data_IF_096395408903
#
_entry.id   IF_096395408903
#
_cell.length_a   1.000
_cell.length_b   1.000
_cell.length_c   1.000
_cell.angle_alpha   90.00
_cell.angle_beta   90.00
_cell.angle_gamma   90.00
#
_symmetry.space_group_name_H-M   'P 1'
#
loop_
_entity.id
_entity.type
_entity.pdbx_description
1 polymer ?
#
# COMPACT_ATOMS: atom_id res chain seq x y z
N UNK A 1 8.35 -9.93 20.71
CA UNK A 1 8.39 -9.78 19.71
C UNK A 1 7.18 -10.10 18.87
N UNK A 2 7.28 -8.46 18.38
CA UNK A 2 5.89 -8.78 17.11
C UNK A 2 6.18 -9.49 16.06
N UNK A 3 5.05 -10.05 15.51
CA UNK A 3 5.55 -10.83 14.58
C UNK A 3 5.17 -10.46 13.65
N UNK A 4 5.93 -10.10 12.36
CA UNK A 4 6.19 -8.98 11.20
C UNK A 4 4.86 -10.01 10.19
N UNK A 5 4.35 -11.23 10.68
CA UNK A 5 4.07 -11.87 9.51
C UNK A 5 2.54 -11.73 9.44
N UNK A 6 1.56 -10.90 10.64
CA UNK A 6 0.61 -10.52 9.95
C UNK A 6 0.76 -9.35 8.91
N UNK A 7 1.87 -8.21 8.64
CA UNK A 7 2.08 -7.56 7.98
C UNK A 7 2.24 -7.84 6.71
N UNK A 8 3.06 -9.10 6.44
CA UNK A 8 3.79 -9.67 5.40
C UNK A 8 2.47 -10.70 4.95
N UNK A 9 1.33 -10.92 5.27
CA UNK A 9 0.15 -11.50 4.84
C UNK A 9 -0.85 -10.11 4.28
N UNK A 10 -0.35 -8.54 5.03
CA UNK A 10 -1.09 -7.88 4.25
C UNK A 10 -0.37 -7.92 2.95
N UNK A 11 0.97 -7.51 3.00
CA UNK A 11 1.31 -7.04 1.65
C UNK A 11 1.13 -8.15 0.43
N UNK A 12 1.31 -9.71 1.00
CA UNK A 12 0.93 -10.74 0.23
C UNK A 12 -0.70 -10.51 -0.86
N UNK A 13 -1.21 -10.20 0.19
CA UNK A 13 -3.14 -9.84 -0.14
C UNK A 13 -3.20 -8.78 -1.11
N UNK A 14 -2.77 -7.84 -0.70
CA UNK A 14 -2.64 -6.07 -1.33
C UNK A 14 -1.78 -6.76 -2.71
N UNK A 15 -0.68 -6.92 -2.62
CA UNK A 15 0.41 -7.62 -3.87
C UNK A 15 -1.07 -7.90 -5.55
N UNK A 16 -1.42 -9.46 -4.83
CA UNK A 16 -2.29 -10.29 -5.66
C UNK A 16 -3.66 -9.45 -5.97
N UNK A 17 -4.61 -8.63 -4.93
CA UNK A 17 -5.76 -7.97 -5.37
C UNK A 17 -5.82 -6.26 -6.02
N UNK A 18 -4.50 -5.85 -6.08
CA UNK A 18 -4.20 -4.38 -6.83
C UNK A 18 -2.95 -4.47 -7.75
N UNK A 19 -2.19 -5.77 -8.00
CA UNK A 19 -1.03 -5.63 -8.77
C UNK A 19 -0.67 -6.78 -9.62
N UNK A 20 -1.83 -7.43 -9.48
CA UNK A 20 -1.53 -8.91 -10.87
C UNK A 20 -1.27 -8.31 -12.09
N UNK A 21 -2.55 -7.76 -12.53
CA UNK A 21 -1.84 -7.25 -13.87
C UNK A 21 -1.40 -6.18 -14.42
N UNK A 22 -0.51 -5.33 -13.26
CA UNK A 22 0.81 -4.70 -13.32
C UNK A 22 1.82 -5.07 -14.64
N UNK A 23 1.97 -4.57 -15.58
CA UNK A 23 3.47 -4.88 -16.70
C UNK A 23 4.38 -3.11 -16.64
N UNK A 24 5.64 -3.64 -16.61
CA UNK A 24 6.40 -2.52 -16.94
C UNK A 24 6.85 -2.37 -17.92
N UNK A 25 6.46 -2.80 -19.34
CA UNK A 25 6.74 -2.00 -20.16
C UNK A 25 7.75 -1.30 -20.46
N UNK A 26 8.63 -0.98 -21.96
CA UNK A 26 9.33 -0.16 -22.28
C UNK A 26 9.12 0.71 -23.57
N UNK A 27 9.74 1.76 -23.65
CA UNK A 27 9.00 2.94 -24.58
C UNK A 27 9.03 2.21 -25.90
N UNK A 28 9.51 0.88 -26.11
CA UNK A 28 10.17 0.78 -27.85
C UNK A 28 10.41 -1.02 -27.84
N UNK A 29 9.26 -1.47 -27.44
CA UNK A 29 8.73 -2.91 -27.39
C UNK A 29 7.26 -2.69 -28.61
N UNK A 30 8.20 -2.53 -29.82
CA UNK A 30 7.10 -2.95 -31.17
C UNK A 30 6.96 -4.84 -30.86
N UNK A 31 5.33 -4.77 -30.83
CA UNK A 31 4.90 -6.02 -30.90
C UNK A 31 5.86 -7.68 -30.71
N UNK A 32 6.35 -8.12 -29.84
CA UNK A 32 7.11 -8.88 -29.79
C UNK A 32 6.15 -9.81 -29.09
N UNK A 33 5.98 -10.90 -29.76
CA UNK A 33 5.19 -12.26 -29.03
C UNK A 33 5.38 -12.29 -27.39
N UNK A 34 4.60 -12.74 -26.74
CA UNK A 34 4.66 -12.75 -25.24
C UNK A 34 5.73 -12.65 -24.35
N UNK A 35 5.97 -11.84 -23.81
CA UNK A 35 6.81 -11.49 -22.59
C UNK A 35 5.42 -11.30 -21.49
N UNK A 36 5.64 -12.54 -21.22
CA UNK A 36 4.44 -12.80 -20.01
C UNK A 36 5.24 -11.41 -18.54
N UNK A 37 5.07 -10.32 -18.53
CA UNK A 37 5.30 -9.50 -17.57
C UNK A 37 4.49 -9.43 -16.85
N UNK A 38 3.35 -9.96 -16.34
CA UNK A 38 2.15 -10.34 -15.67
C UNK A 38 2.30 -10.76 -14.76
N UNK A 39 2.20 -10.61 -13.73
CA UNK A 39 2.85 -11.07 -11.96
C UNK A 39 3.93 -10.37 -11.56
N UNK A 40 5.44 -9.88 -12.18
CA UNK A 40 6.49 -9.61 -11.75
C UNK A 40 6.46 -8.87 -10.19
N UNK A 41 5.51 -8.03 -10.39
CA UNK A 41 5.11 -6.99 -9.12
C UNK A 41 4.70 -7.90 -8.34
N UNK A 42 3.76 -9.29 -8.40
CA UNK A 42 3.63 -9.67 -7.13
C UNK A 42 4.42 -10.41 -6.57
N UNK A 43 5.81 -10.66 -7.73
CA UNK A 43 6.72 -11.71 -7.32
C UNK A 43 8.08 -10.69 -6.66
N UNK A 44 7.34 -9.84 -6.93
CA UNK A 44 8.93 -8.59 -6.16
C UNK A 44 8.41 -8.06 -5.02
N UNK A 45 6.89 -7.66 -4.70
CA UNK A 45 6.46 -7.53 -3.41
C UNK A 45 6.69 -9.19 -2.57
N UNK A 46 6.57 -9.87 -2.72
CA UNK A 46 6.47 -11.73 -2.08
C UNK A 46 8.14 -11.78 -1.73
N UNK A 47 8.93 -11.70 -2.95
CA UNK A 47 10.12 -11.64 -2.46
C UNK A 47 10.56 -10.56 -1.13
N UNK A 48 10.21 -9.47 -1.27
CA UNK A 48 10.69 -8.23 -0.36
C UNK A 48 9.55 -8.53 0.91
N UNK A 49 8.51 -9.25 1.01
CA UNK A 49 8.26 -9.73 2.69
C UNK A 49 8.95 -10.55 3.32
N UNK A 50 10.06 -11.43 2.84
CA UNK A 50 11.06 -12.00 3.17
C UNK A 50 12.27 -11.56 3.37
N UNK A 51 12.27 -10.55 3.55
CA UNK A 51 13.50 -9.56 3.46
C UNK A 51 13.59 -7.98 4.11
N UNK A 52 14.50 -7.49 4.55
CA UNK A 52 14.32 -6.44 5.65
C UNK A 52 14.69 -5.27 4.80
N UNK A 53 16.19 -5.15 4.29
CA UNK A 53 16.71 -4.06 3.34
C UNK A 53 17.68 -5.15 2.51
N UNK A 54 17.67 -4.71 1.22
CA UNK A 54 17.88 -5.41 -0.17
C UNK A 54 18.70 -4.95 -1.24
N UNK A 55 20.15 -4.71 -1.41
CA UNK A 55 20.65 -4.44 -2.32
C UNK A 55 19.54 -5.15 -3.75
N UNK A 56 19.31 -3.81 -4.77
CA UNK A 56 18.38 -3.94 -6.14
C UNK A 56 19.15 -5.18 -6.84
N UNK A 57 20.83 -5.17 -6.88
CA UNK A 57 21.50 -6.07 -7.87
C UNK A 57 20.74 -7.50 -7.09
N UNK A 58 21.09 -7.93 -6.06
CA UNK A 58 21.02 -8.82 -5.90
C UNK A 58 19.43 -9.38 -5.54
N UNK A 59 18.63 -8.91 -5.24
CA UNK A 59 17.35 -8.88 -5.40
C UNK A 59 17.07 -8.86 -7.10
N UNK A 60 17.81 -8.80 -8.29
CA UNK A 60 17.39 -8.63 -9.89
C UNK A 60 17.81 -10.41 -9.74
N UNK A 61 19.34 -10.27 -9.51
CA UNK A 61 19.98 -12.05 -9.53
C UNK A 61 18.84 -13.12 -8.65
N UNK A 62 18.79 -12.66 -7.82
CA UNK A 62 17.49 -14.04 -7.04
C UNK A 62 16.54 -14.21 -7.59
N UNK A 63 15.63 -13.16 -8.50
CA UNK A 63 14.28 -13.30 -8.94
C UNK A 63 14.94 -13.33 -10.57
N UNK A 64 15.97 -13.68 -10.73
CA UNK A 64 16.32 -13.55 -12.06
C UNK A 64 15.64 -12.96 -13.08
N UNK A 65 15.81 -11.79 -12.62
CA UNK A 65 15.26 -10.14 -13.52
C UNK A 65 16.56 -9.72 -13.77
N UNK A 66 16.23 -8.97 -15.46
CA UNK A 66 16.49 -8.00 -15.43
C UNK A 66 16.79 -7.00 -15.42
N UNK A 67 17.89 -6.24 -14.49
CA UNK A 67 18.11 -5.11 -13.76
C UNK A 67 17.36 -4.08 -14.11
N UNK A 68 17.07 -3.43 -15.15
CA UNK A 68 16.00 -2.17 -15.58
C UNK A 68 14.26 -2.73 -15.44
N UNK A 69 14.43 -3.97 -15.72
CA UNK A 69 12.82 -3.86 -15.53
C UNK A 69 12.36 -4.26 -13.99
N UNK A 70 13.72 -4.50 -12.94
CA UNK A 70 13.19 -4.68 -11.61
C UNK A 70 13.43 -3.03 -11.38
N UNK A 71 14.80 -2.22 -12.15
CA UNK A 71 14.25 -0.58 -11.20
C UNK A 71 13.23 -0.04 -11.71
N UNK A 72 12.25 -0.25 -13.15
CA UNK A 72 10.77 0.43 -13.10
C UNK A 72 9.99 -0.38 -12.18
N UNK A 73 10.01 -1.26 -11.78
CA UNK A 73 8.55 -1.94 -10.88
C UNK A 73 9.24 -1.27 -9.46
N UNK A 74 10.61 -1.10 -8.91
CA UNK A 74 10.60 -0.53 -8.10
C UNK A 74 10.50 0.92 -7.68
N UNK A 75 11.18 1.26 -8.80
CA UNK A 75 10.51 3.22 -9.08
C UNK A 75 8.97 3.20 -8.92
N UNK A 76 7.97 2.57 -9.45
CA UNK A 76 6.49 2.40 -9.25
C UNK A 76 6.26 2.38 -8.03
N UNK A 77 6.91 1.31 -6.90
CA UNK A 77 6.59 1.17 -5.62
C UNK A 77 7.05 2.06 -5.21
N UNK A 78 7.92 2.78 -5.05
CA UNK A 78 8.31 3.97 -4.80
C UNK A 78 7.31 5.39 -4.89
N UNK A 79 7.16 5.38 -6.06
CA UNK A 79 5.63 6.36 -6.29
C UNK A 79 4.58 6.09 -5.41
N UNK A 80 4.32 4.53 -5.66
CA UNK A 80 2.87 4.22 -5.23
C UNK A 80 3.45 4.43 -3.25
N UNK A 81 4.23 4.35 -2.60
CA UNK A 81 4.28 4.70 -1.35
C UNK A 81 4.35 2.92 -0.61
N UNK A 82 5.10 1.93 -1.38
CA UNK A 82 5.09 0.90 -0.79
C UNK A 82 6.35 0.36 -0.15
N UNK A 83 7.14 1.22 -0.97
CA UNK A 83 8.80 0.89 -0.34
C UNK A 83 9.39 1.82 -0.75
N UNK A 84 10.16 2.02 0.59
CA UNK A 84 11.98 2.86 0.36
C UNK A 84 12.80 2.85 0.04
N UNK A 85 13.42 3.66 -1.02
CA UNK A 85 14.86 3.20 -1.57
C UNK A 85 15.89 4.26 -0.85
N UNK A 86 16.90 4.04 -1.02
CA UNK A 86 18.09 4.28 -0.51
C UNK A 86 19.35 3.96 -1.21
N UNK A 87 19.97 5.52 -1.39
CA UNK A 87 21.46 5.40 -2.57
C UNK A 87 22.60 5.56 -1.79
N UNK A 88 23.29 4.67 -1.48
CA UNK A 88 25.05 5.15 -1.15
C UNK A 88 25.35 5.06 -2.14
N UNK A 89 26.65 6.04 -2.00
CA UNK A 89 27.74 5.67 -2.64
C UNK A 89 29.12 5.08 -1.95
N UNK A 90 29.24 3.55 -1.80
CA UNK A 90 30.04 2.66 -1.19
C UNK A 90 31.67 2.45 -2.18
N UNK A 91 32.91 2.59 -1.13
CA UNK A 91 34.01 2.30 -2.11
C UNK A 91 34.02 0.87 -2.51
N UNK A 92 34.81 0.32 -3.79
CA UNK A 92 34.39 -1.12 -4.29
C UNK A 92 35.07 -1.96 -3.26
N UNK A 93 35.68 -1.61 -1.96
CA UNK A 93 36.20 -2.62 -0.33
C UNK A 93 35.16 -2.56 -0.21
N UNK A 94 34.23 -2.04 0.25
CA UNK A 94 32.88 -1.95 1.10
C UNK A 94 31.58 -2.86 0.35
N UNK A 95 31.27 -2.93 -0.54
CA UNK A 95 30.95 -4.02 -2.05
C UNK A 95 31.03 -5.20 -1.37
N UNK A 96 32.40 -5.69 -1.45
CA UNK A 96 33.28 -7.12 -1.32
C UNK A 96 33.09 -7.26 -0.01
N UNK A 97 33.31 -6.41 0.93
CA UNK A 97 33.24 -7.19 2.54
C UNK A 97 30.97 -7.69 2.70
N UNK A 98 30.54 -7.22 2.30
CA UNK A 98 29.12 -7.22 2.30
C UNK A 98 28.95 -8.55 1.81
N UNK A 99 29.37 -9.21 0.29
CA UNK A 99 29.43 -10.11 -0.64
C UNK A 99 30.33 -11.27 -0.19
N UNK A 100 31.58 -11.01 0.48
CA UNK A 100 32.12 -11.94 1.45
C UNK A 100 31.22 -12.73 2.30
N UNK A 101 30.64 -11.69 3.69
CA UNK A 101 30.55 -11.99 4.68
C UNK A 101 28.72 -13.09 3.96
N UNK A 102 28.20 -12.59 2.88
CA UNK A 102 26.87 -13.55 2.83
C UNK A 102 28.17 -15.06 1.88
N UNK A 103 29.17 -15.07 1.01
CA UNK A 103 30.17 -15.99 0.48
C UNK A 103 30.89 -16.91 1.64
N UNK A 104 30.92 -16.32 2.78
CA UNK A 104 31.74 -16.96 3.92
C UNK A 104 30.87 -18.38 4.77
N UNK A 105 29.59 -18.35 3.96
CA UNK A 105 28.79 -19.69 4.52
C UNK A 105 29.12 -20.62 3.54
N UNK A 106 29.93 -20.51 2.28
CA UNK A 106 30.87 -21.29 1.73
C UNK A 106 32.41 -21.53 1.40
N UNK A 107 33.18 -22.56 1.89
CA UNK A 107 34.62 -22.03 1.84
C UNK A 107 35.13 -22.14 0.98
N UNK A 108 36.63 -21.36 0.86
CA UNK A 108 37.13 -20.65 -0.21
C UNK A 108 37.82 -19.57 0.44
N UNK A 109 39.33 -19.50 0.57
CA UNK A 109 40.52 -19.05 0.65
C UNK A 109 40.96 -17.76 0.15
N UNK A 110 41.27 -16.40 0.49
CA UNK A 110 41.59 -15.15 0.06
C UNK A 110 42.92 -14.79 -0.67
N UNK A 111 43.31 -14.53 -2.02
CA UNK A 111 44.33 -14.56 -2.26
C UNK A 111 44.85 -12.40 -3.11
N UNK A 112 45.74 -12.59 -2.24
CA UNK A 112 45.67 -10.42 -2.30
C UNK A 112 46.56 -9.90 -3.51
N UNK A 113 46.23 -9.03 -3.45
CA UNK A 113 47.39 -8.16 -4.38
C UNK A 113 46.87 -6.44 -4.34
N UNK A 114 47.71 -5.58 -3.91
CA UNK A 114 47.82 -4.30 -3.19
C UNK A 114 48.25 -3.75 -4.74
N UNK A 115 47.04 -2.93 -5.34
CA UNK A 115 47.54 -1.86 -5.93
C UNK A 115 46.39 -0.77 -5.97
N UNK A 116 47.15 0.66 -6.19
CA UNK A 116 46.82 1.83 -6.27
C UNK A 116 45.02 2.09 -6.92
N UNK A 117 44.09 1.19 -6.78
CA UNK A 117 43.06 1.44 -7.51
C UNK A 117 41.70 2.38 -7.02
N UNK A 118 42.43 3.36 -8.00
CA UNK A 118 41.33 4.84 -7.62
C UNK A 118 40.09 4.37 -7.55
N UNK A 119 39.65 5.03 -6.28
CA UNK A 119 38.56 4.31 -5.23
C UNK A 119 37.42 4.39 -6.44
N UNK A 120 36.64 3.83 -7.02
CA UNK A 120 35.83 4.18 -7.81
C UNK A 120 33.94 3.55 -6.69
N UNK A 121 34.27 5.14 -6.48
CA UNK A 121 32.59 5.30 -5.74
C UNK A 121 31.42 4.22 -6.91
N UNK A 122 30.95 3.53 -6.31
CA UNK A 122 29.94 2.81 -6.80
C UNK A 122 28.45 3.16 -6.26
N UNK A 123 27.50 3.82 -6.36
CA UNK A 123 26.39 3.94 -6.03
C UNK A 123 25.28 2.84 -6.26
N UNK A 124 25.09 1.85 -4.97
CA UNK A 124 24.48 1.06 -4.53
C UNK A 124 22.81 1.98 -3.87
N UNK A 125 22.34 0.91 -4.74
CA UNK A 125 20.76 1.16 -4.25
C UNK A 125 20.16 0.13 -3.63
N UNK A 126 18.99 0.45 -2.49
CA UNK A 126 18.92 -0.34 -1.15
C UNK A 126 17.51 -0.26 -0.68
N UNK A 127 16.72 -0.73 -1.18
CA UNK A 127 15.14 -0.91 -0.94
C UNK A 127 14.76 -1.98 -0.02
N UNK A 128 13.38 -1.56 0.73
CA UNK A 128 12.76 -2.25 1.85
C UNK A 128 11.25 -1.50 1.40
N UNK A 129 10.37 -2.84 2.23
CA UNK A 129 9.32 -3.04 2.44
C UNK A 129 8.77 -1.39 4.05
N UNK A 130 7.65 -0.57 3.59
CA UNK A 130 7.40 0.48 4.65
C UNK A 130 6.03 0.07 5.28
N UNK A 131 6.05 -0.70 5.99
CA UNK A 131 4.55 -1.55 6.66
C UNK A 131 3.84 -0.19 6.93
N UNK A 132 3.95 0.98 7.63
CA UNK A 132 3.51 1.87 7.81
C UNK A 132 2.72 2.51 6.55
N UNK A 133 3.36 2.98 5.69
CA UNK A 133 2.65 3.48 4.50
C UNK A 133 1.76 2.62 3.80
N UNK A 134 2.30 1.43 3.67
CA UNK A 134 1.55 0.18 2.89
C UNK A 134 0.24 0.15 3.98
N UNK A 135 0.12 0.08 4.86
CA UNK A 135 -0.92 0.02 5.53
C UNK A 135 -2.43 1.16 5.64
N UNK A 136 -1.84 2.43 5.43
CA UNK A 136 -2.81 3.67 5.09
C UNK A 136 -2.98 3.71 3.42
N UNK A 137 -1.71 3.47 2.65
CA UNK A 137 -2.38 3.18 1.08
C UNK A 137 -3.02 2.44 0.97
N UNK A 138 -3.30 0.82 1.37
CA UNK A 138 -4.22 -0.06 1.21
C UNK A 138 -5.50 0.54 2.00
N UNK A 139 -5.13 1.23 3.10
CA UNK A 139 -6.46 1.77 3.67
C UNK A 139 -7.43 2.28 2.83
N UNK A 140 -6.70 3.54 2.41
CA UNK A 140 -7.13 4.40 1.42
C UNK A 140 -7.75 4.25 0.29
N UNK A 141 -7.11 2.91 -0.50
CA UNK A 141 -7.32 2.62 -1.82
C UNK A 141 -8.78 2.07 -1.56
N UNK A 142 -8.96 1.28 -0.42
CA UNK A 142 -10.12 0.36 -0.21
C UNK A 142 -11.28 1.50 0.25
N UNK A 143 -10.74 2.21 1.05
CA UNK A 143 -11.86 3.09 1.10
C UNK A 143 -12.35 4.24 -0.15
N UNK A 144 -11.29 4.81 -1.23
CA UNK A 144 -11.70 4.88 -1.60
C UNK A 144 -12.52 4.54 -3.18
N UNK A 145 -11.86 2.86 -2.94
CA UNK A 145 -12.95 2.45 -4.35
C UNK A 145 -14.42 1.53 -3.69
N UNK A 146 -14.38 1.35 -2.53
CA UNK A 146 -16.21 1.46 -2.26
C UNK A 146 -17.05 2.39 -2.07
N UNK A 147 -16.36 4.02 -1.80
CA UNK A 147 -16.70 5.21 -1.43
C UNK A 147 -17.39 5.04 -3.27
N UNK A 148 -16.49 5.48 -4.39
CA UNK A 148 -16.70 5.45 -5.86
C UNK A 148 -18.01 4.95 -6.18
N UNK A 149 -18.17 3.72 -5.47
CA UNK A 149 -19.54 2.24 -6.25
C UNK A 149 -20.53 3.00 -5.39
N UNK A 150 -20.46 3.20 -4.18
CA UNK A 150 -21.43 3.77 -3.41
C UNK A 150 -22.47 5.09 -3.79
N UNK A 151 -20.88 6.13 -3.99
CA UNK A 151 -21.66 7.20 -4.37
C UNK A 151 -22.20 7.30 -5.90
N UNK A 152 -21.75 6.09 -6.73
CA UNK A 152 -23.16 6.13 -8.19
C UNK A 152 -23.72 5.44 -7.88
N UNK A 153 -23.82 4.20 -6.73
CA UNK A 153 -25.63 3.80 -6.60
C UNK A 153 -26.21 4.88 -5.71
N UNK A 154 -25.92 5.48 -5.18
CA UNK A 154 -26.47 6.99 -4.02
C UNK A 154 -27.37 7.99 -4.70
N UNK A 155 -26.20 8.42 -5.65
CA UNK A 155 -26.54 9.64 -6.90
C UNK A 155 -27.92 9.18 -7.49
N UNK A 156 -28.06 8.43 -7.78
CA UNK A 156 -29.41 7.62 -8.22
C UNK A 156 -30.65 7.68 -7.09
N UNK A 157 -30.47 7.57 -6.12
CA UNK A 157 -31.53 7.15 -5.28
C UNK A 157 -32.01 8.18 -4.09
N UNK A 158 -31.12 9.71 -4.16
CA UNK A 158 -31.89 10.48 -2.96
C UNK A 158 -32.61 11.66 -3.85
N UNK A 159 -33.60 11.60 -4.51
CA UNK A 159 -34.43 12.90 -4.68
C UNK A 159 -35.27 12.71 -6.18
N UNK A 160 -36.86 12.26 -5.20
CA UNK A 160 -37.67 12.21 -6.09
C UNK A 160 -37.97 13.60 -6.28
N UNK A 161 -38.05 14.20 -7.75
CA UNK A 161 -39.12 15.15 -7.83
C UNK A 161 -40.64 15.20 -8.51
N UNK A 162 -41.58 16.26 -7.99
CA UNK A 162 -42.60 16.15 -7.96
C UNK A 162 -42.97 17.80 -8.98
N UNK A 163 -43.71 17.48 -9.96
CA UNK A 163 -44.36 18.30 -11.29
C UNK A 163 -45.91 18.92 -10.95
N UNK A 164 -46.27 20.36 -10.90
CA UNK A 164 -48.29 20.75 -11.07
C UNK A 164 -47.60 20.47 -12.28
N UNK A 165 -49.09 19.98 -13.18
CA UNK A 165 -48.85 19.82 -14.51
C UNK A 165 -49.75 20.98 -14.82
N UNK A 166 -50.50 21.77 -14.30
CA UNK A 166 -50.89 23.32 -14.28
C UNK A 166 -50.39 24.36 -14.25
N UNK A 167 -49.31 24.20 -13.46
CA UNK A 167 -48.41 25.82 -12.76
C UNK A 167 -47.17 25.56 -13.23
N UNK A 168 -46.68 24.08 -13.59
CA UNK A 168 -45.37 23.84 -14.11
C UNK A 168 -44.22 23.96 -12.79
N UNK A 169 -44.42 24.18 -11.48
CA UNK A 169 -44.02 24.40 -10.85
C UNK A 169 -43.06 22.79 -9.71
N UNK A 170 -41.76 22.52 -9.84
CA UNK A 170 -41.43 21.62 -9.36
C UNK A 170 -41.03 21.78 -7.88
N UNK A 171 -41.45 20.53 -6.50
CA UNK A 171 -41.28 20.40 -5.69
C UNK A 171 -40.24 19.12 -5.31
N UNK A 172 -39.50 19.16 -4.59
CA UNK A 172 -39.18 17.99 -4.15
C UNK A 172 -39.34 17.11 -3.13
N UNK A 173 -38.63 15.85 -2.99
CA UNK A 173 -39.23 15.23 -1.81
C UNK A 173 -39.31 15.88 -0.34
N UNK A 174 -38.02 16.65 -0.67
CA UNK A 174 -38.39 17.80 1.09
C UNK A 174 -39.40 18.64 1.34
N UNK A 175 -40.41 18.92 0.12
CA UNK A 175 -41.32 19.61 0.27
C UNK A 175 -42.51 19.11 0.27
N UNK A 176 -42.43 17.67 0.24
CA UNK A 176 -43.92 16.26 0.49
C UNK A 176 -44.23 16.61 1.69
N UNK A 177 -43.82 16.72 3.03
CA UNK A 177 -44.67 16.75 3.90
C UNK A 177 -45.34 17.95 4.11
N UNK A 178 -45.40 19.07 3.18
CA UNK A 178 -45.97 20.51 3.37
C UNK A 178 -47.12 20.21 2.43
N UNK A 179 -47.10 19.58 1.66
CA UNK A 179 -48.17 19.54 0.30
C UNK A 179 -48.91 18.45 0.18
N UNK A 180 -49.18 17.61 1.02
CA UNK A 180 -49.73 16.45 1.57
C UNK A 180 -51.39 17.15 2.32
N UNK A 181 -52.32 16.75 1.01
CA UNK A 181 -53.47 17.25 1.71
C UNK A 181 -54.52 16.40 2.69
N UNK A 182 -55.13 17.12 3.49
CA UNK A 182 -56.00 15.96 4.62
C UNK A 182 -57.05 15.32 3.56
N UNK A 183 -57.91 15.81 2.77
CA UNK A 183 -58.77 15.35 2.18
C UNK A 183 -59.07 14.54 1.06
N UNK A 184 -57.73 14.23 0.85
CA UNK A 184 -57.44 13.60 -0.82
C UNK A 184 -56.27 12.22 -0.44
N UNK A 185 -55.24 12.69 0.54
CA UNK A 185 -54.58 12.03 0.58
C UNK A 185 -53.13 12.04 -0.24
N UNK A 186 -53.29 12.97 -1.09
CA UNK A 186 -52.00 12.98 -1.64
C UNK A 186 -51.51 14.06 -2.16
N UNK A 187 -50.19 14.63 -2.77
CA UNK A 187 -49.86 15.75 -2.64
C UNK A 187 -50.04 17.09 -3.53
N UNK A 188 -50.39 17.87 -3.31
CA UNK A 188 -51.13 18.94 -3.92
C UNK A 188 -50.38 20.43 -4.17
N UNK A 189 -50.48 20.98 -5.37
CA UNK A 189 -49.39 22.27 -5.46
C UNK A 189 -49.94 23.61 -4.36
N UNK A 190 -48.72 24.13 -3.95
CA UNK A 190 -49.57 25.57 -2.89
C UNK A 190 -50.21 26.72 -3.70
N UNK A 191 -50.00 26.87 -4.94
CA UNK A 191 -50.30 27.74 -6.10
C UNK A 191 -51.54 27.34 -6.78
N UNK A 192 -51.51 26.36 -7.23
CA UNK A 192 -52.66 25.62 -8.03
C UNK A 192 -53.82 24.81 -7.67
N UNK A 193 -53.41 24.21 -6.35
CA UNK A 193 -54.05 22.87 -5.72
C UNK A 193 -54.50 22.00 -6.87
N UNK A 194 -53.44 21.82 -7.55
CA UNK A 194 -53.76 20.87 -8.30
C UNK A 194 -52.41 19.62 -7.66
N UNK A 195 -53.07 18.44 -8.05
CA UNK A 195 -52.45 17.06 -7.70
C UNK A 195 -50.64 16.95 -8.44
N UNK A 196 -50.12 17.13 -7.74
CA UNK A 196 -48.51 16.77 -8.22
C UNK A 196 -48.40 15.63 -9.09
N UNK A 197 -47.44 15.53 -10.22
CA UNK A 197 -47.08 14.09 -10.37
C UNK A 197 -45.69 13.81 -10.30
N UNK A 198 -45.60 12.87 -10.00
CA UNK A 198 -43.89 12.14 -10.19
C UNK A 198 -43.29 12.23 -11.45
N UNK A 199 -41.59 13.54 -11.17
CA UNK A 199 -41.14 13.52 -12.90
C UNK A 199 -41.32 12.49 -13.57
N UNK A 200 -40.75 11.41 -12.77
CA UNK A 200 -40.61 9.98 -14.04
C UNK A 200 -42.42 9.57 -14.04
N UNK A 201 -43.07 9.81 -13.52
CA UNK A 201 -44.26 9.48 -14.42
C UNK A 201 -44.78 10.84 -15.30
N UNK A 202 -44.00 11.86 -15.62
CA UNK A 202 -44.49 12.59 -16.97
C UNK A 202 -43.57 12.50 -18.37
N UNK A 203 -42.35 10.75 -17.90
CA UNK A 203 -41.71 10.64 -18.70
C UNK A 203 -41.68 9.46 -19.23
N UNK A 204 -42.68 8.81 -18.18
CA UNK A 204 -43.77 7.36 -18.36
C UNK A 204 -44.85 7.38 -19.27
N UNK A 205 -45.27 8.96 -19.99
CA UNK A 205 -46.68 8.52 -20.64
C UNK A 205 -46.40 8.59 -22.39
N UNK A 206 -45.19 8.66 -22.73
CA UNK A 206 -44.45 8.41 -24.27
C UNK A 206 -43.40 7.60 -24.49
N UNK A 207 -42.89 7.01 -22.99
CA UNK A 207 -41.65 5.90 -22.86
C UNK A 207 -42.12 4.65 -22.17
N UNK A 208 -43.50 4.22 -21.50
CA UNK A 208 -43.74 3.03 -21.06
C UNK A 208 -43.13 1.70 -21.09
N UNK A 209 -41.75 1.69 -20.18
CA UNK A 209 -41.27 0.35 -19.67
C UNK A 209 -40.28 0.15 -20.07
N UNK A 210 -39.25 0.55 -21.15
CA UNK A 210 -37.51 0.37 -21.07
C UNK A 210 -36.81 1.38 -20.27
N UNK A 211 -37.18 2.56 -20.16
CA UNK A 211 -36.09 3.36 -19.58
C UNK A 211 -35.84 3.26 -17.92
N UNK A 212 -37.14 2.84 -17.11
CA UNK A 212 -37.23 2.40 -15.78
C UNK A 212 -37.13 1.23 -15.60
N UNK A 213 -37.48 0.29 -16.26
CA UNK A 213 -36.50 -0.95 -15.82
C UNK A 213 -35.23 -1.19 -16.20
N UNK A 214 -34.48 -0.67 -17.14
CA UNK A 214 -33.19 -0.21 -17.49
C UNK A 214 -32.15 0.40 -16.53
N UNK A 215 -33.08 1.26 -15.89
CA UNK A 215 -32.55 1.74 -14.55
C UNK A 215 -32.49 1.27 -13.57
N UNK A 216 -33.51 0.59 -13.24
CA UNK A 216 -33.49 -0.20 -12.16
C UNK A 216 -32.56 -1.71 -12.08
N UNK A 217 -32.45 -2.57 -13.50
CA UNK A 217 -31.36 -2.88 -13.21
C UNK A 217 -30.16 -2.70 -13.68
N UNK A 218 -29.74 -1.67 -14.12
CA UNK A 218 -28.43 -0.96 -13.85
C UNK A 218 -28.08 -0.60 -12.62
N UNK A 219 -29.29 -0.07 -11.53
CA UNK A 219 -28.68 -0.17 -10.12
C UNK A 219 -28.69 -1.42 -9.73
N UNK A 220 -29.51 -2.24 -9.86
CA UNK A 220 -29.06 -3.66 -9.52
C UNK A 220 -27.82 -4.28 -9.74
N UNK A 221 -27.55 -4.30 -10.83
CA UNK A 221 -26.22 -4.00 -11.15
C UNK A 221 -24.96 -3.22 -10.79
N UNK A 222 -25.28 -2.17 -10.18
CA UNK A 222 -23.99 -1.73 -9.36
C UNK A 222 -23.79 -2.31 -7.87
N UNK A 223 -25.28 -2.37 -7.67
CA UNK A 223 -25.33 -3.01 -6.31
C UNK A 223 -24.68 -4.36 -6.31
N UNK A 224 -24.75 -4.96 -7.37
CA UNK A 224 -24.64 -6.14 -7.34
C UNK A 224 -22.62 -6.40 -7.29
N UNK A 225 -22.15 -5.70 -8.12
CA UNK A 225 -20.96 -5.57 -8.42
C UNK A 225 -20.43 -4.83 -7.21
N UNK A 226 -20.97 -4.29 -5.95
CA UNK A 226 -20.48 -3.69 -4.86
C UNK A 226 -20.47 -4.55 -3.98
N UNK A 227 -21.58 -5.41 -3.77
CA UNK A 227 -21.37 -6.67 -3.24
C UNK A 227 -20.34 -7.42 -3.54
N UNK A 228 -20.22 -8.28 -4.65
CA UNK A 228 -19.09 -8.62 -5.27
C UNK A 228 -17.81 -8.30 -4.84
N UNK A 229 -17.59 -7.23 -4.82
CA UNK A 229 -16.12 -6.23 -4.69
C UNK A 229 -16.04 -6.59 -3.60
N UNK A 230 -17.43 -6.45 -2.31
CA UNK A 230 -16.74 -6.58 -1.03
C UNK A 230 -16.31 -7.54 -0.61
N UNK A 231 -17.34 -8.79 -0.89
CA UNK A 231 -17.29 -10.07 -0.69
C UNK A 231 -15.61 -10.61 -1.10
N UNK A 232 -14.92 -9.97 -2.32
CA UNK A 232 -13.67 -10.28 -2.55
C UNK A 232 -12.62 -9.49 -1.66
N UNK A 233 -13.00 -8.88 -1.39
CA UNK A 233 -12.08 -7.45 -0.24
C UNK A 233 -12.04 -8.06 0.56
N UNK A 234 -12.66 -8.62 1.25
CA UNK A 234 -13.17 -8.93 3.14
C UNK A 234 -12.18 -9.74 3.48
N UNK A 235 -11.20 -10.70 2.85
CA UNK A 235 -10.34 -11.48 3.61
C UNK A 235 -8.81 -9.94 3.72
N UNK A 236 -9.04 -9.12 2.60
CA UNK A 236 -7.97 -8.15 2.45
C UNK A 236 -8.29 -7.41 3.87
N UNK A 237 -9.38 -6.74 4.39
CA UNK A 237 -10.25 -5.90 4.81
C UNK A 237 -10.10 -6.38 6.59
N UNK A 238 -10.82 -7.93 7.01
CA UNK A 238 -9.82 -8.63 8.05
C UNK A 238 -8.34 -8.55 8.64
N UNK A 239 -7.80 -8.42 7.76
CA UNK A 239 -6.25 -8.23 7.76
C UNK A 239 -6.10 -7.35 7.57
N UNK A 240 -6.44 -6.06 7.33
CA UNK A 240 -6.26 -4.96 7.99
C UNK A 240 -6.29 -4.16 9.12
N UNK A 241 -8.22 -4.90 9.82
CA UNK A 241 -8.58 -4.73 11.23
C UNK A 241 -7.68 -5.70 12.23
N UNK A 242 -7.22 -6.67 11.54
CA UNK A 242 -6.15 -7.53 12.08
C UNK A 242 -4.79 -6.75 13.01
N UNK A 243 -4.06 -5.86 11.66
CA UNK A 243 -3.08 -4.84 11.71
C UNK A 243 -2.61 -3.90 12.55
N UNK A 244 -4.27 -3.16 12.18
CA UNK A 244 -4.48 -2.23 13.14
C UNK A 244 -4.18 -1.58 14.24
N UNK A 245 -4.15 -2.65 15.15
CA UNK A 245 -4.11 -2.76 16.84
C UNK A 245 -2.55 -3.27 17.26
N UNK A 246 -1.53 -3.79 15.77
CA UNK A 246 -0.65 -4.10 16.17
C UNK A 246 0.49 -3.27 16.08
N UNK A 247 1.82 -2.97 16.84
CA UNK A 247 2.69 -2.21 16.67
C UNK A 247 3.02 -2.64 15.09
N UNK A 248 3.26 -1.25 14.69
CA UNK A 248 4.01 -1.32 13.03
C UNK A 248 5.61 -1.85 13.71
N UNK A 249 5.81 -2.49 12.18
CA UNK A 249 7.34 -2.87 12.21
C UNK A 249 8.12 -1.63 11.76
N UNK A 250 8.67 -1.10 12.40
CA UNK A 250 9.70 -0.42 11.86
C UNK A 250 11.07 -0.31 11.68
N UNK A 251 11.19 -0.32 10.25
CA UNK A 251 12.95 -0.68 9.79
C UNK A 251 13.92 -0.04 10.27
N UNK A 252 13.13 1.75 9.81
CA UNK A 252 14.04 3.34 9.75
C UNK A 252 14.65 3.44 8.53
N UNK A 253 15.69 4.29 8.57
CA UNK A 253 16.58 4.56 7.96
C UNK A 253 17.80 3.47 7.49
N UNK A 254 18.46 3.79 6.45
CA UNK A 254 19.14 2.06 6.23
C UNK A 254 20.29 2.41 7.36
N UNK A 255 20.83 2.75 7.66
CA UNK A 255 22.08 3.25 8.96
C UNK A 255 21.63 2.81 10.28
N UNK A 256 20.02 3.17 10.60
CA UNK A 256 19.58 2.80 11.51
C UNK A 256 19.11 1.11 11.95
N UNK A 257 18.85 0.70 10.66
CA UNK A 257 18.83 -0.77 10.54
C UNK A 257 19.89 -1.65 10.98
N UNK A 258 20.88 -1.25 9.74
CA UNK A 258 22.78 -1.52 9.70
C UNK A 258 23.47 -1.77 10.99
N UNK A 259 23.10 -0.43 12.00
CA UNK A 259 23.21 -0.41 13.41
C UNK A 259 22.45 -1.19 13.93
N UNK A 260 21.46 -1.50 14.12
CA UNK A 260 20.64 -2.99 14.81
C UNK A 260 20.76 -4.19 14.40
N UNK A 261 21.35 -4.19 13.40
CA UNK A 261 21.85 -5.64 12.76
C UNK A 261 22.99 -6.20 13.03
N UNK A 262 23.64 -4.84 13.04
CA UNK A 262 25.47 -5.04 13.91
C UNK A 262 25.58 -5.53 14.58
N UNK A 263 24.49 -5.02 16.21
CA UNK A 263 24.27 -5.15 17.55
C UNK A 263 24.10 -6.91 17.48
N UNK A 264 23.00 -7.08 16.80
CA UNK A 264 22.36 -8.46 17.20
C UNK A 264 23.56 -9.68 16.54
N UNK A 265 24.04 -9.43 15.33
CA UNK A 265 24.90 -10.14 15.05
C UNK A 265 26.60 -10.30 15.76
N UNK A 266 26.37 -9.05 16.64
CA UNK A 266 27.38 -9.18 17.68
C UNK A 266 26.64 -9.98 18.63
N UNK A 267 25.98 -9.80 19.50
CA UNK A 267 25.01 -10.88 20.04
C UNK A 267 24.80 -12.45 20.02
N UNK A 268 24.67 -12.55 18.52
CA UNK A 268 24.52 -14.16 18.30
C UNK A 268 25.69 -14.91 18.44
N UNK A 269 26.72 -14.21 17.88
CA UNK A 269 28.32 -14.74 17.66
C UNK A 269 28.84 -14.88 18.90
N UNK A 270 28.31 -14.67 20.30
CA UNK A 270 28.95 -15.11 21.61
C UNK A 270 30.46 -14.70 21.81
N UNK A 271 30.42 -13.31 21.94
CA UNK A 271 32.15 -13.04 21.73
C UNK A 271 32.41 -12.04 23.28
N UNK A 272 33.13 -12.64 24.59
CA UNK A 272 33.62 -12.40 25.28
C UNK A 272 34.46 -11.04 24.98
N UNK A 273 34.66 -10.35 25.95
CA UNK A 273 35.89 -8.86 25.76
C UNK A 273 37.17 -9.98 25.89
N UNK A 274 37.94 -9.14 25.05
CA UNK A 274 39.36 -9.10 25.07
C UNK A 274 39.58 -9.81 23.61
N UNK A 275 40.51 -8.71 22.79
CA UNK A 275 41.90 -7.76 23.46
C UNK A 275 42.06 -6.35 23.03
N UNK A 276 42.47 -5.49 23.10
CA UNK A 276 43.24 -4.52 22.91
C UNK A 276 44.48 -4.18 21.87
N UNK A 277 44.48 -4.24 20.12
CA UNK A 277 45.53 -3.53 20.58
C UNK A 277 45.18 -2.71 18.85
N UNK A 278 45.50 -1.07 18.74
CA UNK A 278 46.31 -0.33 17.92
C UNK A 278 44.28 -0.05 17.04
N UNK A 279 43.63 1.10 17.17
CA UNK A 279 44.28 2.25 16.52
C UNK A 279 43.77 3.75 17.17
N UNK A 280 44.94 4.43 17.91
CA UNK A 280 44.50 5.69 18.44
C UNK A 280 43.77 6.52 17.27
N UNK A 281 42.65 7.00 18.26
CA UNK A 281 42.54 8.49 18.03
C UNK A 281 41.04 8.93 18.51
N UNK A 282 41.22 9.91 19.71
CA UNK A 282 40.59 10.20 21.03
C UNK A 282 39.19 11.00 20.77
N UNK A 283 37.75 11.00 21.05
CA UNK A 283 37.37 11.41 22.26
C UNK A 283 36.21 11.54 22.67
N UNK A 284 35.92 11.33 23.92
CA UNK A 284 34.61 11.71 24.38
C UNK A 284 33.95 10.61 24.77
N UNK A 285 34.17 9.73 25.69
CA UNK A 285 33.32 9.08 26.54
C UNK A 285 32.44 9.24 27.64
N UNK A 286 30.95 10.02 27.82
CA UNK A 286 30.92 10.17 29.12
C UNK A 286 30.67 9.34 30.18
N UNK A 287 30.92 9.07 31.14
CA UNK A 287 31.17 7.80 32.18
C UNK A 287 29.16 8.33 32.89
N UNK A 288 29.05 7.07 32.95
CA UNK A 288 27.48 6.63 34.01
C UNK A 288 27.59 7.17 35.45
N UNK A 289 26.38 7.52 36.15
CA UNK A 289 26.24 8.47 37.08
C UNK A 289 25.62 6.75 38.14
N UNK A 290 26.69 6.81 39.02
CA UNK A 290 26.52 5.55 39.91
C UNK A 290 25.18 6.20 40.71
N UNK A 291 23.91 5.05 40.88
CA UNK A 291 22.61 5.42 42.02
C UNK A 291 23.24 4.80 43.18
N UNK A 292 23.14 4.83 44.42
CA UNK A 292 23.53 4.43 45.68
C UNK A 292 22.63 3.84 46.24
N UNK A 293 22.60 2.76 46.79
CA UNK A 293 22.09 1.70 47.48
C UNK A 293 21.26 2.51 48.45
N UNK A 294 19.82 2.43 49.11
CA UNK A 294 18.61 2.94 50.26
C UNK A 294 19.83 2.53 51.70
N UNK A 295 19.71 3.38 52.49
CA UNK A 295 19.95 2.60 53.88
C UNK A 295 18.51 2.33 54.72
N UNK A 296 18.38 1.81 55.29
CA UNK A 296 17.33 1.10 55.99
C UNK A 296 17.71 2.14 57.30
N UNK A 297 16.45 2.52 58.07
CA UNK A 297 16.45 2.89 59.20
C UNK A 297 15.98 2.17 60.49
N UNK A 298 16.67 1.81 61.50
CA UNK A 298 15.85 1.18 62.61
C UNK A 298 14.67 2.27 63.24
#
# INVERSE_FOLDING_TARGET
>A
MSSVDPFNRLVKLTARAFYDDVTFKGEHQQKSTRSDNRGIAVVVLDALTRRQWVREEDLAKDLKLHGKQLRRCLRFFEEEKLITREHRKETAKGAKLYSAAIAATADGQPFGKEGEEKVKLHTQSYCCLDYAQIYDVVRYRLHRMRKKLKDEVDKKNTVQEYICPNCSKRYSDFDAPRLISFETGGFHCENCNHELLKEADKFAAQDVGEGDDNARKRHEKLNGMLEKMNVQLKPLTEQLNRVKDLAVPEFGNLQSWEARANVANRAANGGYPNDSSMSSQGFGASPMPYLGDPKVNI
#
